data_IF_096576150899
#
_entry.id   IF_096576150899
#
_cell.length_a   1.000
_cell.length_b   1.000
_cell.length_c   1.000
_cell.angle_alpha   90.00
_cell.angle_beta   90.00
_cell.angle_gamma   90.00
#
_symmetry.space_group_name_H-M   'P 1'
#
loop_
_entity.id
_entity.type
_entity.pdbx_description
1 polymer ?
#
# COMPACT_ATOMS: atom_id res chain seq x y z
N UNK A 1 -4.09 9.84 -13.61
CA UNK A 1 -3.84 10.98 -12.41
C UNK A 1 -5.26 10.65 -11.55
N UNK A 2 -4.66 10.50 -10.42
CA UNK A 2 -5.35 9.80 -8.97
C UNK A 2 -6.21 11.44 -9.04
N UNK A 3 -7.52 11.61 -9.96
CA UNK A 3 -7.98 12.83 -9.89
C UNK A 3 -8.79 12.93 -9.30
N UNK A 4 -9.19 12.03 -8.26
CA UNK A 4 -10.71 12.13 -6.90
C UNK A 4 -10.49 11.80 -6.01
N UNK A 5 -8.84 11.42 -5.92
CA UNK A 5 -8.26 11.36 -4.25
C UNK A 5 -8.29 12.77 -3.64
N UNK A 6 -8.82 12.67 -2.54
CA UNK A 6 -9.04 14.20 -1.58
C UNK A 6 -7.93 13.67 -0.58
N UNK A 7 -7.70 14.32 0.21
CA UNK A 7 -6.07 14.73 1.28
C UNK A 7 -7.28 15.26 2.81
N UNK A 8 -7.24 15.20 3.61
CA UNK A 8 -8.34 15.50 4.57
C UNK A 8 -7.04 16.37 5.80
N UNK A 9 -7.46 17.02 6.02
CA UNK A 9 -6.31 18.31 6.99
C UNK A 9 -5.97 17.29 8.24
N UNK A 10 -6.32 16.16 8.82
CA UNK A 10 -5.57 14.83 9.82
C UNK A 10 -4.52 14.13 8.51
N UNK A 11 -5.02 13.72 7.55
CA UNK A 11 -4.13 13.36 6.45
C UNK A 11 -3.11 14.48 6.44
N UNK A 12 -3.42 14.97 6.08
CA UNK A 12 -2.36 15.95 5.91
C UNK A 12 -1.44 16.12 7.02
N UNK A 13 -1.48 16.33 8.06
CA UNK A 13 -0.73 16.52 9.80
C UNK A 13 -0.21 15.28 9.54
N UNK A 14 -0.23 13.77 9.35
CA UNK A 14 0.35 13.04 9.25
C UNK A 14 1.17 13.06 8.01
N UNK A 15 0.83 13.38 7.38
CA UNK A 15 1.97 13.46 6.01
C UNK A 15 3.13 14.23 6.51
N UNK A 16 2.70 15.66 6.85
CA UNK A 16 3.79 16.87 7.57
C UNK A 16 4.67 15.88 8.29
N UNK A 17 3.81 15.46 9.28
CA UNK A 17 4.90 14.41 10.57
C UNK A 17 6.05 13.17 9.90
N UNK A 18 5.20 12.55 8.99
CA UNK A 18 6.23 11.07 8.41
C UNK A 18 6.72 12.21 6.93
N UNK A 19 6.80 13.20 6.54
CA UNK A 19 7.97 13.40 5.63
C UNK A 19 9.53 14.28 6.43
N UNK A 20 8.84 14.87 7.51
CA UNK A 20 9.35 15.60 8.48
C UNK A 20 10.92 14.66 9.03
N UNK A 21 10.07 13.17 9.67
CA UNK A 21 10.78 12.15 10.12
C UNK A 21 11.63 11.46 9.01
N UNK A 22 10.74 11.17 7.78
CA UNK A 22 11.45 10.25 7.23
C UNK A 22 12.41 10.88 6.22
N UNK A 23 12.42 11.91 5.64
CA UNK A 23 12.76 13.07 4.10
C UNK A 23 11.97 12.07 2.93
N UNK A 24 11.32 11.38 3.17
CA UNK A 24 10.37 10.50 1.95
C UNK A 24 9.43 11.86 1.44
N UNK A 25 8.63 11.73 0.30
CA UNK A 25 8.15 12.13 -0.49
C UNK A 25 6.51 11.31 -0.23
N UNK A 26 5.41 11.98 0.19
CA UNK A 26 4.47 10.87 0.30
C UNK A 26 3.81 11.32 -0.61
N UNK A 27 2.55 10.51 -1.52
CA UNK A 27 1.68 10.51 -2.74
C UNK A 27 0.29 10.62 -1.74
N UNK A 28 0.27 9.58 -0.65
CA UNK A 28 -0.91 9.98 -0.59
C UNK A 28 -1.07 8.77 1.19
N UNK A 29 -1.75 8.90 1.83
CA UNK A 29 -2.50 8.94 3.26
C UNK A 29 -3.34 8.56 3.52
N UNK A 30 -3.72 6.59 4.12
CA UNK A 30 -5.56 6.55 3.91
C UNK A 30 -4.97 6.77 5.90
N UNK A 31 -5.98 6.77 6.27
CA UNK A 31 -6.39 6.88 7.82
C UNK A 31 -7.37 5.12 8.00
N UNK A 32 -7.34 4.00 8.55
CA UNK A 32 -7.88 2.76 8.56
C UNK A 32 -7.84 2.76 9.82
N UNK A 33 -9.22 2.89 10.49
CA UNK A 33 -9.46 3.12 11.78
C UNK A 33 -9.85 1.79 12.10
N UNK A 34 -10.48 0.97 11.46
CA UNK A 34 -11.03 -0.35 11.32
C UNK A 34 -9.64 -1.17 11.91
N UNK A 35 -8.66 -0.68 10.87
CA UNK A 35 -6.95 -1.92 11.27
C UNK A 35 -6.49 -1.13 12.12
N UNK A 36 -6.30 0.30 12.90
CA UNK A 36 -5.83 1.02 13.64
C UNK A 36 -4.49 0.99 12.54
N UNK A 37 -4.62 1.55 11.16
CA UNK A 37 -3.11 1.91 11.15
C UNK A 37 -3.13 2.81 10.43
N UNK A 38 -2.24 3.49 10.03
CA UNK A 38 -1.62 4.90 8.87
C UNK A 38 -1.31 3.90 7.92
N UNK A 39 -1.43 3.95 6.73
CA UNK A 39 -0.80 3.68 5.46
C UNK A 39 -0.36 4.95 4.23
N UNK A 40 0.58 4.85 4.16
CA UNK A 40 1.76 6.06 3.21
C UNK A 40 2.38 5.66 1.95
N UNK A 41 1.51 5.79 1.00
CA UNK A 41 2.36 5.66 -0.24
C UNK A 41 3.69 6.69 -0.58
N UNK A 42 4.03 5.75 -0.65
CA UNK A 42 5.34 7.34 -1.16
C UNK A 42 5.55 6.78 -2.41
N UNK A 43 6.49 8.03 -3.29
CA UNK A 43 6.88 8.26 -4.75
C UNK A 43 7.86 7.08 -4.59
N UNK A 44 8.16 6.26 -6.13
CA UNK A 44 9.48 5.59 -6.55
C UNK A 44 10.78 6.26 -5.98
N UNK A 45 11.45 4.91 -5.75
CA UNK A 45 12.70 5.23 -4.72
C UNK A 45 13.13 5.90 -3.31
N UNK A 46 12.12 6.06 -2.80
CA UNK A 46 11.69 6.48 -1.66
C UNK A 46 11.37 5.83 -0.26
N UNK A 47 11.18 4.51 -0.30
CA UNK A 47 10.71 3.49 0.42
C UNK A 47 11.79 3.33 1.68
N UNK A 48 13.07 2.97 0.80
CA UNK A 48 14.10 2.93 2.02
C UNK A 48 14.03 4.17 2.81
N UNK A 49 14.07 5.53 2.36
CA UNK A 49 14.30 6.24 3.61
C UNK A 49 13.07 6.06 4.52
N UNK A 50 11.40 5.94 3.77
CA UNK A 50 10.70 5.58 4.58
C UNK A 50 10.76 4.77 5.72
N UNK A 51 11.42 3.56 5.28
CA UNK A 51 11.26 2.24 6.28
C UNK A 51 12.22 2.71 7.62
N UNK A 52 13.46 3.42 7.13
CA UNK A 52 15.12 3.65 7.70
C UNK A 52 15.95 2.29 8.36
N UNK A 53 16.84 2.42 8.44
CA UNK A 53 17.27 1.45 8.54
C UNK A 53 17.03 0.40 9.61
N UNK A 54 16.68 -0.77 9.63
CA UNK A 54 16.04 -2.25 10.62
C UNK A 54 14.86 -1.58 11.11
N UNK A 55 14.17 -0.39 9.96
CA UNK A 55 12.94 -0.20 10.30
C UNK A 55 12.87 0.91 11.74
N UNK A 56 13.94 1.49 11.76
CA UNK A 56 13.71 2.67 12.73
C UNK A 56 12.89 3.41 12.87
N UNK A 57 12.19 4.03 11.59
CA UNK A 57 11.66 5.17 11.54
C UNK A 57 10.30 5.36 11.40
N UNK A 58 9.77 4.07 10.83
CA UNK A 58 8.41 3.46 11.21
C UNK A 58 8.22 3.11 12.39
N UNK A 59 9.35 2.48 13.16
CA UNK A 59 8.87 2.58 14.58
C UNK A 59 8.70 3.47 15.67
N UNK A 60 9.92 4.71 15.17
CA UNK A 60 9.38 5.85 16.02
C UNK A 60 7.91 6.11 15.35
N UNK A 61 7.75 6.42 14.23
CA UNK A 61 6.24 6.89 14.22
C UNK A 61 4.91 6.30 14.36
N UNK A 62 5.52 4.91 14.77
CA UNK A 62 4.52 3.96 15.28
C UNK A 62 4.15 4.70 16.93
N UNK A 63 5.51 4.87 17.47
CA UNK A 63 5.52 5.07 18.86
C UNK A 63 4.34 6.44 18.80
N UNK A 64 4.80 7.27 17.82
CA UNK A 64 4.15 9.01 18.04
C UNK A 64 3.07 9.07 17.39
N UNK A 65 2.72 8.16 16.58
CA UNK A 65 1.40 8.12 16.45
C UNK A 65 0.36 7.19 17.62
N UNK A 66 0.58 5.87 17.84
CA UNK A 66 0.12 5.19 18.63
C UNK A 66 -0.81 4.67 17.54
N UNK A 67 -0.13 3.87 16.64
CA UNK A 67 -1.03 3.01 15.63
C UNK A 67 -0.20 2.23 14.91
N UNK A 68 -0.17 1.25 13.75
CA UNK A 68 0.71 1.02 13.02
C UNK A 68 0.89 1.47 11.93
N UNK A 69 1.93 1.57 11.23
CA UNK A 69 2.52 2.14 10.40
C UNK A 69 2.81 1.62 9.69
N UNK A 70 2.31 1.70 7.92
CA UNK A 70 2.65 1.13 6.90
C UNK A 70 3.21 2.18 5.72
N UNK A 71 3.60 1.60 4.72
CA UNK A 71 4.72 1.94 3.84
C UNK A 71 4.24 1.11 2.56
N UNK A 72 3.55 1.74 1.96
CA UNK A 72 3.67 1.44 0.12
C UNK A 72 4.75 2.16 -0.64
N UNK A 73 5.18 1.60 -1.92
CA UNK A 73 5.95 2.26 -2.76
C UNK A 73 4.93 2.60 -3.94
N UNK A 74 5.06 3.50 -4.47
CA UNK A 74 4.07 4.19 -5.84
C UNK A 74 4.49 3.60 -6.83
N UNK A 75 3.53 3.03 -8.22
CA UNK A 75 4.16 2.87 -9.22
C UNK A 75 2.98 3.35 -10.02
N UNK A 76 3.21 3.77 -11.44
CA UNK A 76 2.00 3.63 -12.43
C UNK A 76 1.95 2.71 -13.16
N UNK A 77 2.30 1.94 -12.72
CA UNK A 77 1.95 0.62 -13.48
C UNK A 77 1.12 -0.44 -12.64
N UNK A 78 -0.14 -0.29 -13.57
CA UNK A 78 -1.11 -1.21 -11.85
C UNK A 78 -0.14 -2.98 -11.85
N UNK A 79 0.67 -3.61 -12.82
CA UNK A 79 1.04 -4.96 -12.13
C UNK A 79 2.26 -4.59 -11.25
N UNK A 80 3.06 -3.38 -11.13
CA UNK A 80 4.15 -2.76 -10.26
C UNK A 80 3.49 -2.48 -9.06
N UNK A 81 2.78 -1.60 -9.07
CA UNK A 81 1.82 -1.18 -7.79
C UNK A 81 1.27 -2.27 -7.28
N UNK A 82 1.08 -3.08 -7.61
CA UNK A 82 0.50 -4.45 -6.84
C UNK A 82 1.45 -5.49 -5.77
N UNK A 83 2.57 -5.66 -6.68
CA UNK A 83 3.73 -5.82 -6.43
C UNK A 83 4.09 -5.45 -5.05
N UNK A 84 4.63 -4.07 -5.31
CA UNK A 84 4.96 -3.22 -4.28
C UNK A 84 3.82 -3.50 -2.91
N UNK A 85 2.71 -3.26 -3.34
CA UNK A 85 1.85 -3.41 -2.21
C UNK A 85 2.33 -5.16 -1.32
N UNK A 86 2.22 -6.05 -2.03
CA UNK A 86 2.66 -7.03 -1.18
C UNK A 86 3.54 -7.56 -1.31
N UNK A 87 4.67 -7.02 -0.94
CA UNK A 87 6.08 -6.60 -0.63
C UNK A 87 5.89 -7.05 0.90
N UNK A 88 6.97 -7.95 1.31
CA UNK A 88 8.02 -8.59 0.74
C UNK A 88 7.91 -10.44 0.06
N UNK A 89 6.35 -10.59 -0.19
CA UNK A 89 6.38 -11.18 -0.61
C UNK A 89 6.85 -11.41 -2.06
N UNK A 90 6.86 -12.91 -2.45
CA UNK A 90 7.61 -13.35 -3.86
C UNK A 90 6.19 -13.30 -4.80
N UNK A 91 6.26 -11.85 -5.71
CA UNK A 91 4.95 -12.22 -6.58
C UNK A 91 5.34 -12.71 -8.08
N UNK A 92 5.09 -13.85 -8.25
CA UNK A 92 5.64 -14.39 -9.59
C UNK A 92 5.01 -13.67 -10.86
N UNK A 93 3.74 -13.45 -10.96
CA UNK A 93 3.05 -12.83 -11.82
C UNK A 93 1.25 -12.30 -11.56
N UNK A 94 1.16 -11.18 -12.03
CA UNK A 94 0.07 -10.65 -11.96
C UNK A 94 -0.75 -10.06 -13.24
N UNK A 95 -2.05 -10.58 -13.73
CA UNK A 95 -2.79 -10.32 -14.49
C UNK A 95 -3.77 -9.67 -14.53
N UNK A 96 -3.96 -8.44 -15.30
CA UNK A 96 -5.77 -7.75 -14.96
C UNK A 96 -6.03 -8.06 -16.07
N UNK A 97 -7.65 -8.86 -15.72
CA UNK A 97 -8.54 -9.36 -17.11
C UNK A 97 -9.60 -8.38 -16.45
N UNK A 98 -10.58 -8.35 -18.24
CA UNK A 98 -11.79 -7.68 -17.74
C UNK A 98 -13.02 -8.65 -17.83
N UNK A 99 -13.84 -8.47 -17.18
CA UNK A 99 -15.07 -9.40 -16.98
C UNK A 99 -16.14 -9.32 -17.80
N UNK A 100 -16.93 -9.89 -18.52
CA UNK A 100 -17.68 -9.50 -19.68
C UNK A 100 -18.75 -8.45 -19.02
N UNK A 101 -18.96 -8.42 -17.54
CA UNK A 101 -19.66 -7.47 -16.91
C UNK A 101 -19.47 -6.05 -16.75
N UNK A 102 -17.87 -5.94 -17.49
CA UNK A 102 -17.07 -4.34 -17.37
C UNK A 102 -15.58 -4.98 -15.85
N UNK A 103 -16.24 -5.75 -15.17
CA UNK A 103 -15.44 -5.70 -14.05
C UNK A 103 -13.78 -5.83 -14.39
N UNK A 104 -13.04 -5.10 -13.49
CA UNK A 104 -11.47 -5.41 -13.70
C UNK A 104 -11.09 -6.34 -12.92
N UNK A 105 -10.49 -7.14 -12.89
CA UNK A 105 -9.96 -7.87 -11.47
C UNK A 105 -8.21 -8.56 -12.21
N UNK A 106 -7.73 -8.16 -10.92
CA UNK A 106 -6.18 -8.57 -11.01
C UNK A 106 -6.00 -9.72 -10.32
N UNK A 107 -5.40 -10.63 -10.93
CA UNK A 107 -5.12 -12.37 -10.04
C UNK A 107 -3.22 -12.34 -10.12
N UNK A 108 -3.48 -12.05 -8.49
CA UNK A 108 -1.95 -11.56 -8.23
C UNK A 108 -1.18 -13.67 -7.89
N UNK A 109 -0.02 -13.99 -8.67
CA UNK A 109 -0.24 -15.63 -8.52
C UNK A 109 1.69 -15.22 -7.30
N UNK A 110 1.28 -15.88 -6.19
CA UNK A 110 2.49 -15.96 -4.84
C UNK A 110 2.63 -17.22 -5.45
N UNK A 111 4.11 -17.12 -4.70
CA UNK A 111 5.54 -17.90 -4.34
C UNK A 111 4.90 -18.90 -3.58
N UNK A 112 4.19 -20.06 -3.34
CA UNK A 112 3.21 -20.97 -2.01
C UNK A 112 3.66 -20.74 -0.88
N UNK A 113 4.62 -20.61 -0.72
CA UNK A 113 5.50 -20.48 1.10
C UNK A 113 5.32 -18.81 1.41
N UNK A 114 5.12 -17.96 0.31
CA UNK A 114 5.04 -16.41 0.78
C UNK A 114 3.06 -15.79 0.72
N UNK A 115 2.39 -17.06 0.79
CA UNK A 115 1.04 -16.75 0.26
C UNK A 115 0.71 -16.11 1.82
N UNK A 116 0.87 -16.67 2.79
CA UNK A 116 0.87 -16.00 4.19
C UNK A 116 1.03 -14.39 4.42
N UNK A 117 2.11 -14.37 3.96
CA UNK A 117 2.66 -13.11 4.18
C UNK A 117 2.16 -11.89 2.91
N UNK A 118 1.22 -12.55 1.41
CA UNK A 118 0.91 -11.67 1.11
C UNK A 118 -0.61 -11.55 1.44
N UNK A 119 -1.17 -12.46 1.96
CA UNK A 119 -2.79 -12.30 2.52
C UNK A 119 -2.37 -11.42 3.61
N UNK A 120 -1.27 -11.29 4.21
CA UNK A 120 -1.17 -10.78 5.87
C UNK A 120 -2.13 -11.33 6.96
N UNK A 121 -2.21 -10.93 8.36
CA UNK A 121 -2.35 -11.29 9.36
C UNK A 121 -3.95 -10.35 9.23
N UNK A 122 -5.33 -11.54 9.67
CA UNK A 122 -6.44 -10.96 8.79
C UNK A 122 -6.47 -10.38 8.28
N UNK A 123 -6.15 -10.88 6.70
CA UNK A 123 -6.07 -10.21 5.09
C UNK A 123 -5.45 -8.96 5.31
N UNK A 124 -5.55 -8.40 6.12
CA UNK A 124 -4.93 -6.84 6.05
C UNK A 124 -4.15 -6.72 4.64
N UNK A 125 -3.27 -7.40 4.66
CA UNK A 125 -1.86 -6.58 3.40
C UNK A 125 -2.90 -6.79 2.16
N UNK A 126 -3.77 -7.96 1.97
CA UNK A 126 -4.41 -7.91 1.07
C UNK A 126 -5.68 -7.06 0.52
N UNK A 127 -6.07 -6.95 1.66
CA UNK A 127 -7.14 -5.32 1.73
C UNK A 127 -6.86 -4.51 1.40
N UNK A 128 -5.53 -4.03 2.08
CA UNK A 128 -4.71 -2.40 1.44
C UNK A 128 -4.59 -2.70 -0.01
N UNK A 129 -4.08 -3.95 -0.63
CA UNK A 129 -4.03 -3.72 -2.03
C UNK A 129 -4.95 -3.80 -3.22
N UNK A 130 -6.15 -4.05 -2.22
CA UNK A 130 -7.35 -4.16 -2.80
C UNK A 130 -7.60 -2.78 -2.77
N UNK A 131 -8.01 -1.92 -1.68
CA UNK A 131 -8.03 -0.54 -2.19
C UNK A 131 -7.46 0.15 -2.75
N UNK A 132 -5.53 -0.07 -2.77
CA UNK A 132 -5.54 0.62 -3.23
C UNK A 132 -5.64 0.57 -4.93
N UNK A 133 -5.88 -0.67 -5.46
CA UNK A 133 -6.18 -1.13 -7.16
C UNK A 133 -6.97 -0.60 -7.30
N UNK A 134 -8.02 -0.48 -6.43
CA UNK A 134 -9.53 0.02 -6.78
C UNK A 134 -9.04 1.66 -6.55
N UNK A 135 -8.74 2.51 -5.95
CA UNK A 135 -8.33 3.79 -5.57
C UNK A 135 -7.46 4.33 -6.87
N UNK A 136 -6.76 3.91 -7.05
CA UNK A 136 -5.93 4.08 -8.56
C UNK A 136 -5.72 3.92 -9.26
N UNK A 137 -6.46 2.54 -10.27
CA UNK A 137 -6.44 1.94 -10.94
C UNK A 137 -7.81 0.95 -11.34
N UNK A 138 -8.67 1.80 -10.57
CA UNK A 138 -10.15 1.44 -10.92
C UNK A 138 -10.40 -0.40 -11.35
N UNK A 139 -9.05 -1.03 -10.52
CA UNK A 139 -9.47 -2.25 -10.60
C UNK A 139 -10.56 -2.65 -8.89
N UNK A 140 -11.35 -3.47 -9.84
CA UNK A 140 -12.55 -3.77 -8.55
C UNK A 140 -12.03 -4.91 -7.51
N UNK A 141 -11.34 -5.85 -8.05
CA UNK A 141 -10.90 -6.46 -7.51
C UNK A 141 -9.49 -7.01 -7.32
N UNK A 142 -8.62 -7.55 -6.14
CA UNK A 142 -7.39 -8.61 -6.33
C UNK A 142 -7.70 -9.94 -5.74
N UNK A 143 -7.59 -10.98 -6.29
CA UNK A 143 -7.42 -12.33 -6.39
C UNK A 143 -5.64 -12.88 -5.76
N UNK A 144 -5.72 -13.27 -4.55
CA UNK A 144 -4.66 -14.10 -4.33
C UNK A 144 -4.30 -14.85 -4.91
N UNK A 145 -3.45 -15.81 -5.81
CA UNK A 145 -3.28 -17.18 -5.73
C UNK A 145 -2.28 -17.66 -5.05
#
# INVERSE_FOLDING_TARGET
MASGIKITGEEMRYIALFENITGATVRDCVIDEKGNRLIFVVKPGDIGLAIGKRGSRIQLLQRMVGKDVEVVEYADVPVSFIKNSLSPAKVREVRITEKPDGRRIAIASIEPRDKGVAIGKNGRNAERTRLFAKRYFQIDDVIIT
#
